data_IF_373854233990
#
_entry.id   IF_373854233990
#
_cell.length_a   1.000
_cell.length_b   1.000
_cell.length_c   1.000
_cell.angle_alpha   90.00
_cell.angle_beta   90.00
_cell.angle_gamma   90.00
#
_symmetry.space_group_name_H-M   'P 1'
#
loop_
_entity.id
_entity.type
_entity.pdbx_description
1 polymer ?
#
# COMPACT_ATOMS: atom_id res chain seq x y z
N UNK A 1 -12.64 -28.14 14.09
CA UNK A 1 -11.72 -27.16 12.88
C UNK A 1 -12.29 -27.59 11.66
N UNK A 2 -13.21 -26.30 11.39
CA UNK A 2 -13.43 -26.36 10.06
C UNK A 2 -12.49 -26.03 9.03
N UNK A 3 -11.61 -27.17 8.32
CA UNK A 3 -10.73 -26.66 7.27
C UNK A 3 -11.91 -25.89 6.22
N UNK A 4 -11.36 -24.64 6.07
CA UNK A 4 -11.59 -23.86 4.82
C UNK A 4 -10.50 -23.98 3.71
N UNK A 5 -10.78 -25.01 2.63
CA UNK A 5 -9.88 -24.94 1.03
C UNK A 5 -10.33 -23.46 0.60
N UNK A 6 -8.49 -22.77 1.04
CA UNK A 6 -8.90 -21.31 0.05
C UNK A 6 -8.54 -21.67 -1.42
N UNK A 7 -9.48 -22.04 -2.03
CA UNK A 7 -8.92 -21.85 -3.95
C UNK A 7 -9.34 -20.99 -4.66
N UNK A 8 -8.74 -20.53 -5.76
CA UNK A 8 -9.00 -19.54 -7.10
C UNK A 8 -9.41 -21.19 -7.80
N UNK A 9 -10.15 -20.78 -8.36
CA UNK A 9 -10.42 -21.19 -9.86
C UNK A 9 -9.78 -20.63 -10.62
N UNK A 10 -8.44 -21.54 -11.78
CA UNK A 10 -8.32 -20.70 -12.50
C UNK A 10 -9.18 -19.98 -13.76
N UNK A 11 -10.26 -19.87 -13.67
CA UNK A 11 -11.66 -19.28 -14.39
C UNK A 11 -11.48 -17.63 -13.35
N UNK A 12 -10.93 -17.98 -12.42
CA UNK A 12 -11.04 -16.52 -11.35
C UNK A 12 -9.92 -15.73 -11.43
N UNK A 13 -8.94 -16.16 -12.11
CA UNK A 13 -7.93 -15.19 -12.55
C UNK A 13 -8.07 -13.84 -13.60
N UNK A 14 -7.63 -12.90 -13.73
CA UNK A 14 -7.40 -12.40 -14.79
C UNK A 14 -6.51 -12.57 -16.43
N UNK A 15 -7.18 -12.57 -17.31
CA UNK A 15 -6.62 -12.72 -18.46
C UNK A 15 -5.04 -13.12 -18.17
N UNK A 16 -3.82 -12.05 -17.82
CA UNK A 16 -2.54 -11.91 -17.64
C UNK A 16 -2.17 -13.16 -17.10
N UNK A 17 -3.01 -13.21 -15.49
CA UNK A 17 -2.36 -14.61 -14.63
C UNK A 17 -2.97 -15.39 -15.54
N UNK A 18 -4.00 -16.19 -16.07
CA UNK A 18 -3.83 -17.13 -16.79
C UNK A 18 -2.82 -17.16 -17.65
N UNK A 19 -2.29 -16.51 -18.32
CA UNK A 19 -1.57 -16.62 -19.72
C UNK A 19 -0.34 -17.09 -19.02
N UNK A 20 0.23 -16.64 -17.79
CA UNK A 20 0.96 -16.46 -16.82
C UNK A 20 1.54 -18.03 -16.57
N UNK A 21 0.09 -18.46 -16.06
CA UNK A 21 0.09 -19.53 -15.28
C UNK A 21 -0.04 -20.86 -16.54
N UNK A 22 -0.69 -20.75 -17.61
CA UNK A 22 -0.43 -21.46 -18.59
C UNK A 22 1.11 -22.14 -19.09
N UNK A 23 1.86 -20.55 -19.18
CA UNK A 23 2.73 -20.72 -19.48
C UNK A 23 3.92 -21.42 -18.47
N UNK A 24 3.81 -21.18 -17.40
CA UNK A 24 4.57 -21.35 -16.09
C UNK A 24 4.05 -23.38 -16.13
N UNK A 25 2.93 -23.75 -16.28
CA UNK A 25 2.59 -25.48 -16.59
C UNK A 25 3.51 -26.28 -17.61
N UNK A 26 3.60 -25.30 -18.56
CA UNK A 26 4.70 -25.72 -19.56
C UNK A 26 6.11 -25.44 -19.29
N UNK A 27 6.61 -24.89 -18.86
CA UNK A 27 8.33 -25.00 -18.25
C UNK A 27 8.43 -25.20 -17.11
N UNK A 28 7.99 -26.02 -16.61
CA UNK A 28 8.43 -26.24 -15.21
C UNK A 28 9.51 -26.67 -14.89
N UNK A 29 10.98 -26.17 -15.38
CA UNK A 29 12.28 -26.63 -14.87
C UNK A 29 13.09 -25.23 -14.57
N UNK A 30 11.81 -23.99 -14.79
CA UNK A 30 12.87 -22.76 -14.74
C UNK A 30 12.63 -21.78 -13.21
N UNK A 31 12.22 -22.64 -12.49
CA UNK A 31 12.35 -21.94 -11.15
C UNK A 31 12.67 -22.77 -9.82
N UNK A 32 13.92 -22.88 -9.75
CA UNK A 32 14.07 -22.95 -8.36
C UNK A 32 13.78 -22.19 -7.66
N UNK A 33 12.32 -21.88 -6.41
CA UNK A 33 11.96 -21.03 -6.20
C UNK A 33 12.29 -21.80 -5.22
N UNK A 34 13.04 -21.00 -4.24
CA UNK A 34 13.43 -21.17 -2.75
C UNK A 34 12.32 -21.17 -2.28
N UNK A 35 12.18 -22.22 -0.76
CA UNK A 35 10.77 -22.75 -0.68
C UNK A 35 10.67 -21.79 1.03
N UNK A 36 11.33 -21.11 1.23
CA UNK A 36 11.65 -20.42 2.25
C UNK A 36 11.05 -18.26 2.20
N UNK A 37 9.76 -18.77 1.59
CA UNK A 37 7.99 -17.79 1.72
C UNK A 37 9.09 -16.20 1.61
N UNK A 38 9.44 -15.92 0.34
CA UNK A 38 9.48 -14.68 -0.11
C UNK A 38 10.63 -14.19 -1.49
N UNK A 39 10.59 -14.37 -2.75
CA UNK A 39 10.70 -14.58 -3.97
C UNK A 39 10.94 -13.54 -4.15
N UNK A 40 11.07 -12.49 -4.19
CA UNK A 40 10.61 -11.43 -4.83
C UNK A 40 12.34 -10.60 -5.23
N UNK A 41 13.26 -11.27 -4.30
CA UNK A 41 14.75 -10.84 -4.16
C UNK A 41 15.05 -12.18 -4.70
N UNK A 42 16.17 -11.83 -5.51
CA UNK A 42 16.82 -12.75 -5.60
C UNK A 42 18.41 -12.70 -5.69
N UNK A 43 19.38 -13.19 -5.71
CA UNK A 43 20.67 -13.11 -6.34
C UNK A 43 21.11 -12.50 -7.39
N UNK A 44 20.06 -12.28 -8.21
CA UNK A 44 19.74 -11.28 -9.59
C UNK A 44 19.16 -10.22 -9.12
N UNK A 45 18.90 -9.84 -8.32
CA UNK A 45 17.97 -8.73 -7.99
C UNK A 45 16.45 -8.89 -7.62
N UNK A 46 15.61 -7.91 -7.88
CA UNK A 46 14.02 -7.80 -7.94
C UNK A 46 13.66 -8.57 -9.31
N UNK A 47 12.70 -9.59 -8.48
CA UNK A 47 11.73 -10.48 -9.95
C UNK A 47 10.64 -10.44 -9.55
N UNK A 48 9.53 -9.47 -10.11
CA UNK A 48 8.12 -9.26 -9.89
C UNK A 48 7.35 -10.52 -9.95
N UNK A 49 7.45 -11.40 -11.35
CA UNK A 49 6.86 -12.03 -11.50
C UNK A 49 6.99 -13.44 -10.63
N UNK A 50 8.23 -13.47 -10.13
CA UNK A 50 8.65 -14.98 -9.37
C UNK A 50 7.90 -15.11 -8.31
N UNK A 51 7.29 -13.76 -7.49
CA UNK A 51 6.11 -14.54 -6.47
C UNK A 51 5.04 -15.13 -6.93
N UNK A 52 4.56 -14.40 -7.97
CA UNK A 52 3.13 -14.35 -8.52
C UNK A 52 3.35 -15.53 -8.81
N UNK A 53 4.15 -15.87 -10.12
CA UNK A 53 4.38 -17.60 -10.02
C UNK A 53 4.22 -18.79 -9.54
N UNK A 54 4.73 -18.49 -7.96
CA UNK A 54 4.91 -19.32 -7.43
C UNK A 54 3.42 -19.55 -6.73
N UNK A 55 2.80 -18.55 -6.67
CA UNK A 55 1.64 -18.35 -6.14
C UNK A 55 0.61 -18.79 -6.73
N UNK A 56 0.28 -18.76 -8.17
CA UNK A 56 -0.89 -19.31 -9.12
C UNK A 56 -0.47 -20.71 -9.23
N UNK A 57 0.49 -20.97 -9.26
CA UNK A 57 1.16 -22.43 -9.17
C UNK A 57 0.67 -23.59 -8.07
N UNK A 58 0.61 -23.02 -6.73
CA UNK A 58 0.25 -23.81 -6.19
C UNK A 58 -0.99 -22.97 -5.36
N UNK A 59 -2.19 -23.05 -6.29
CA UNK A 59 -3.12 -22.45 -5.20
C UNK A 59 -4.09 -23.15 -3.88
N UNK A 60 -3.73 -24.40 -3.92
CA UNK A 60 -3.97 -25.32 -3.10
C UNK A 60 -2.99 -25.40 -1.89
N UNK A 61 -1.88 -24.69 -1.82
CA UNK A 61 -1.16 -24.00 -0.30
C UNK A 61 -2.11 -22.76 0.08
N UNK A 62 -2.98 -22.33 -0.41
CA UNK A 62 -3.48 -20.96 0.55
C UNK A 62 -3.94 -21.22 1.47
N UNK A 63 -3.94 -20.80 3.01
CA UNK A 63 -4.23 -20.42 3.68
C UNK A 63 -4.04 -19.44 4.79
N UNK A 64 -4.59 -19.03 5.36
CA UNK A 64 -5.40 -17.51 6.63
C UNK A 64 -3.42 -17.32 7.00
N UNK A 65 -2.35 -17.75 7.13
CA UNK A 65 -1.35 -17.15 7.34
C UNK A 65 -0.67 -16.67 6.06
N UNK A 66 -0.71 -17.08 4.99
CA UNK A 66 -0.38 -16.37 3.95
C UNK A 66 -0.93 -15.34 2.80
N UNK A 67 -2.53 -15.77 3.01
CA UNK A 67 -3.44 -14.75 2.09
C UNK A 67 -2.81 -13.13 2.50
N UNK A 68 -2.20 -12.41 3.73
CA UNK A 68 -1.81 -11.69 3.80
C UNK A 68 -0.33 -11.62 2.39
N UNK A 69 0.23 -12.83 2.51
CA UNK A 69 1.23 -12.29 1.67
C UNK A 69 0.86 -12.85 0.26
N UNK A 70 -0.09 -13.67 -0.17
CA UNK A 70 -0.26 -13.58 -1.23
C UNK A 70 -0.88 -12.25 -1.83
N UNK A 71 -2.04 -11.29 -0.75
CA UNK A 71 -2.66 -9.92 -1.50
C UNK A 71 -1.15 -9.03 -1.37
N UNK A 72 -0.38 -9.13 -1.06
CA UNK A 72 1.21 -8.31 -1.19
C UNK A 72 1.93 -8.84 -2.62
N UNK A 73 1.82 -10.07 -3.13
CA UNK A 73 2.56 -10.94 -4.31
C UNK A 73 1.75 -9.88 -5.32
N UNK A 74 0.27 -9.75 -5.36
CA UNK A 74 -0.41 -9.40 -6.16
C UNK A 74 -0.15 -7.74 -5.92
N UNK A 75 -0.34 -7.35 -5.42
CA UNK A 75 0.15 -5.34 -5.32
C UNK A 75 1.62 -4.92 -6.20
N UNK A 76 2.29 -5.75 -5.31
CA UNK A 76 4.20 -5.55 -6.16
C UNK A 76 3.82 -5.72 -7.87
N UNK A 77 3.18 -6.52 -8.46
CA UNK A 77 2.34 -6.15 -10.21
C UNK A 77 1.36 -5.30 -10.60
N UNK A 78 1.13 -4.22 -9.66
CA UNK A 78 -0.17 -3.60 -9.47
C UNK A 78 -1.77 -4.53 -10.01
N UNK A 79 -1.97 -5.47 -9.52
CA UNK A 79 -2.89 -6.01 -9.79
C UNK A 79 -4.05 -6.58 -8.49
N UNK A 80 -4.75 -4.89 -7.99
CA UNK A 80 -5.32 -4.54 -7.25
C UNK A 80 -6.54 -5.43 -6.46
N UNK A 81 -7.17 -5.96 -7.58
CA UNK A 81 -8.40 -6.54 -7.52
C UNK A 81 -7.83 -7.80 -7.36
N UNK A 82 -7.23 -8.61 -7.88
CA UNK A 82 -6.26 -9.91 -7.45
C UNK A 82 -5.95 -9.43 -5.77
N UNK A 83 -5.42 -8.05 -4.93
CA UNK A 83 -4.89 -8.04 -3.80
C UNK A 83 -6.03 -7.84 -3.02
N UNK A 84 -7.25 -7.67 -3.14
CA UNK A 84 -8.05 -7.08 -2.30
C UNK A 84 -8.93 -8.70 -2.00
N UNK A 85 -8.95 -9.64 -3.38
CA UNK A 85 -9.52 -10.80 -3.27
C UNK A 85 -9.18 -11.49 -2.51
N UNK A 86 -7.58 -11.84 -2.41
CA UNK A 86 -6.98 -12.57 -1.07
C UNK A 86 -7.21 -12.12 0.04
N UNK A 87 -7.20 -11.18 0.23
CA UNK A 87 -7.21 -10.22 1.15
C UNK A 87 -9.01 -10.99 1.98
N UNK A 88 -10.17 -10.47 1.21
CA UNK A 88 -11.63 -11.05 1.15
C UNK A 88 -11.30 -12.38 1.79
N UNK A 89 -10.61 -13.20 1.29
CA UNK A 89 -10.50 -14.89 1.31
C UNK A 89 -10.41 -14.96 2.82
N UNK A 90 -9.92 -14.12 3.19
CA UNK A 90 -9.14 -14.54 4.81
C UNK A 90 -10.27 -14.48 6.07
N UNK A 91 -11.50 -13.51 5.49
CA UNK A 91 -12.67 -13.87 6.39
C UNK A 91 -13.43 -14.46 6.54
N UNK A 92 -13.77 -14.53 7.66
CA UNK A 92 -14.96 -15.29 8.63
C UNK A 92 -16.33 -14.45 8.15
N UNK A 93 -17.58 -15.47 7.51
CA UNK A 93 -18.35 -14.79 7.36
C UNK A 93 -19.28 -14.92 9.18
N UNK A 94 -20.00 -13.45 9.16
CA UNK A 94 -20.24 -12.93 10.01
C UNK A 94 -22.03 -13.58 10.25
N UNK A 95 -22.67 -13.42 11.47
CA UNK A 95 -23.38 -14.29 11.97
C UNK A 95 -25.12 -12.88 11.35
N UNK A 96 -25.90 -13.57 10.80
CA UNK A 96 -26.93 -12.77 9.66
C UNK A 96 -27.74 -11.45 10.74
N UNK A 97 -27.49 -11.74 11.55
CA UNK A 97 -27.62 -10.04 12.62
C UNK A 97 -26.78 -9.03 12.67
N UNK A 98 -25.69 -9.78 12.61
CA UNK A 98 -24.19 -8.77 11.83
C UNK A 98 -24.78 -8.09 10.74
N UNK A 99 -24.98 -8.71 9.66
CA UNK A 99 -25.62 -7.97 8.34
C UNK A 99 -26.84 -6.88 8.62
N UNK A 100 -27.55 -7.14 9.07
CA UNK A 100 -29.12 -6.70 8.89
C UNK A 100 -28.32 -5.41 10.02
N UNK A 101 -27.37 -5.42 11.22
CA UNK A 101 -26.90 -4.30 12.01
C UNK A 101 -26.26 -3.22 11.25
N UNK A 102 -25.36 -3.88 10.27
CA UNK A 102 -24.67 -3.17 9.30
C UNK A 102 -25.51 -2.27 8.45
N UNK A 103 -26.80 -2.90 7.89
CA UNK A 103 -27.82 -2.54 6.63
C UNK A 103 -28.45 -1.35 7.43
N UNK A 104 -28.96 -1.45 8.55
CA UNK A 104 -29.86 -0.92 9.29
C UNK A 104 -28.80 0.72 10.01
N UNK A 105 -27.61 0.75 10.44
CA UNK A 105 -26.59 1.77 10.33
C UNK A 105 -26.68 2.53 9.02
N UNK A 106 -26.76 2.16 8.20
CA UNK A 106 -26.60 2.80 6.79
C UNK A 106 -27.54 3.55 6.75
N UNK A 107 -28.70 2.92 6.66
CA UNK A 107 -30.12 3.17 7.28
C UNK A 107 -30.35 4.98 7.59
N UNK A 108 -29.94 5.15 8.80
CA UNK A 108 -29.81 5.57 9.55
C UNK A 108 -28.98 6.76 9.66
N UNK A 109 -27.94 7.13 8.82
CA UNK A 109 -26.57 8.16 8.65
C UNK A 109 -27.61 9.39 7.62
N UNK A 110 -28.84 9.62 8.31
CA UNK A 110 -29.14 10.93 7.48
C UNK A 110 -28.30 12.02 8.16
N UNK A 111 -27.90 12.18 9.54
CA UNK A 111 -27.43 13.09 9.85
C UNK A 111 -25.90 13.13 9.94
N UNK A 112 -25.27 12.57 8.69
CA UNK A 112 -23.62 12.50 8.78
C UNK A 112 -23.83 13.34 7.85
N UNK A 113 -22.94 14.06 7.53
CA UNK A 113 -22.04 14.51 6.69
C UNK A 113 -20.55 14.70 6.24
N UNK A 114 -20.10 15.09 4.92
CA UNK A 114 -19.17 14.34 4.83
C UNK A 114 -18.17 15.30 4.39
N UNK A 115 -16.86 15.77 4.78
CA UNK A 115 -15.93 16.71 4.00
C UNK A 115 -14.60 16.19 3.64
N UNK A 116 -14.13 16.76 2.78
CA UNK A 116 -12.77 16.67 2.26
C UNK A 116 -11.59 16.10 3.32
N UNK A 117 -10.88 14.78 3.35
CA UNK A 117 -10.39 14.36 4.29
C UNK A 117 -9.02 14.76 4.29
N UNK A 118 -8.32 15.47 3.10
CA UNK A 118 -7.26 15.37 3.15
C UNK A 118 -7.15 17.38 3.16
N UNK A 119 -8.06 18.08 3.12
CA UNK A 119 -8.20 19.19 3.12
C UNK A 119 -8.39 19.35 5.01
N UNK A 120 -9.78 18.71 5.47
CA UNK A 120 -9.19 18.56 7.15
C UNK A 120 -8.20 18.36 7.08
N UNK A 121 -7.35 17.04 7.27
CA UNK A 121 -6.28 17.00 8.38
C UNK A 121 -5.23 17.66 7.73
N UNK A 122 -5.07 18.28 6.92
CA UNK A 122 -3.93 19.37 6.50
C UNK A 122 -4.74 20.62 7.54
N UNK A 123 -5.42 21.16 7.46
CA UNK A 123 -5.91 22.27 8.60
C UNK A 123 -5.54 21.69 9.82
N UNK A 124 -6.42 20.66 10.58
CA UNK A 124 -6.15 19.84 11.48
C UNK A 124 -4.39 19.69 11.50
N UNK A 125 -3.88 19.18 11.36
CA UNK A 125 -2.43 18.72 11.41
C UNK A 125 -1.57 20.23 11.61
N UNK A 126 -1.82 21.74 11.42
CA UNK A 126 -1.74 22.61 11.61
C UNK A 126 -0.64 22.97 13.25
N UNK A 127 -1.92 22.46 14.11
CA UNK A 127 -1.60 22.39 15.55
C UNK A 127 -1.04 21.31 16.18
N UNK A 128 -0.36 20.18 14.96
CA UNK A 128 0.15 18.96 15.74
C UNK A 128 1.70 18.93 15.41
N UNK A 129 2.23 18.29 16.29
CA UNK A 129 3.60 17.60 15.92
C UNK A 129 3.64 16.21 15.38
N UNK A 130 2.49 15.17 15.71
CA UNK A 130 3.08 14.04 14.92
C UNK A 130 1.80 13.83 14.51
N UNK A 131 1.63 12.96 13.28
CA UNK A 131 0.24 12.88 12.44
C UNK A 131 0.73 11.53 12.21
N UNK A 132 -0.09 10.74 12.78
CA UNK A 132 -0.08 8.94 12.16
C UNK A 132 -0.55 8.65 11.46
N UNK A 133 -0.66 8.12 10.64
CA UNK A 133 -2.03 7.82 9.50
C UNK A 133 -1.62 5.93 9.01
N UNK A 134 -2.30 5.00 9.57
CA UNK A 134 -2.22 3.73 8.91
C UNK A 134 -2.09 3.48 7.69
N UNK A 135 -1.38 1.92 7.32
CA UNK A 135 -1.75 1.48 6.18
C UNK A 135 -1.89 -0.02 5.93
N UNK A 136 -2.26 -0.65 5.07
CA UNK A 136 -2.06 -2.05 4.39
C UNK A 136 -1.19 -2.12 3.57
N UNK A 137 0.40 -2.73 3.33
CA UNK A 137 1.26 -2.79 2.51
C UNK A 137 0.29 -3.50 1.28
N UNK A 138 -0.18 -3.76 1.18
CA UNK A 138 -1.13 -5.06 0.09
C UNK A 138 -2.08 -3.47 -0.52
N UNK A 139 -2.38 -2.60 0.06
CA UNK A 139 -3.13 -1.61 -0.75
C UNK A 139 -2.58 -0.02 -0.89
N UNK A 140 -2.03 -0.30 -2.21
CA UNK A 140 -1.16 1.21 -2.50
C UNK A 140 -2.19 2.69 -2.31
N UNK A 141 -3.23 2.30 -2.89
CA UNK A 141 -4.33 3.72 -2.72
C UNK A 141 -3.98 4.22 -1.51
N UNK A 142 -3.43 3.94 -0.14
CA UNK A 142 -3.40 4.64 1.20
C UNK A 142 -1.75 5.43 0.95
N UNK A 143 -1.15 4.87 0.06
CA UNK A 143 0.12 6.31 -0.02
C UNK A 143 -0.22 6.72 -1.23
N UNK A 144 -1.08 6.45 -2.01
CA UNK A 144 -1.77 7.24 -2.67
C UNK A 144 -2.56 8.72 -2.24
N UNK A 145 -3.20 8.44 -1.08
CA UNK A 145 -3.88 9.44 -0.21
C UNK A 145 -2.66 10.20 0.31
N UNK A 146 -1.83 9.59 1.47
CA UNK A 146 -0.69 10.12 1.80
C UNK A 146 0.21 10.94 1.02
N UNK A 147 0.74 10.50 -0.61
CA UNK A 147 1.44 11.31 -1.48
C UNK A 147 0.71 12.54 -1.58
N UNK A 148 -0.81 12.74 -1.45
CA UNK A 148 -1.64 13.90 -1.69
C UNK A 148 -1.74 14.60 -0.38
N UNK A 149 -1.33 14.29 0.79
CA UNK A 149 -0.78 15.27 2.05
C UNK A 149 0.64 15.98 1.97
N UNK A 150 1.65 15.66 0.83
CA UNK A 150 3.32 15.72 1.34
C UNK A 150 3.15 17.09 1.12
N UNK A 151 3.11 17.64 0.01
CA UNK A 151 3.80 19.06 -0.27
C UNK A 151 2.99 20.22 0.99
N UNK A 152 1.53 19.86 1.20
CA UNK A 152 1.18 20.95 2.37
C UNK A 152 1.35 20.93 3.25
N UNK A 153 1.78 19.49 3.91
CA UNK A 153 2.28 19.14 5.38
C UNK A 153 3.95 19.88 5.35
N UNK A 154 4.09 19.61 4.00
CA UNK A 154 5.99 20.09 3.77
C UNK A 154 5.62 21.80 4.23
N UNK A 155 4.84 22.17 3.44
CA UNK A 155 4.88 23.57 3.95
C UNK A 155 3.87 24.12 4.95
N UNK A 156 3.14 23.46 5.86
CA UNK A 156 3.76 23.31 7.68
C UNK A 156 4.39 23.36 7.83
N UNK A 157 5.79 23.03 7.76
CA UNK A 157 7.29 22.47 8.59
C UNK A 157 7.00 20.96 8.74
N UNK A 158 6.59 20.06 8.37
CA UNK A 158 6.95 18.89 8.14
C UNK A 158 7.96 18.61 7.67
N UNK A 159 8.69 17.72 8.18
CA UNK A 159 10.49 17.32 7.74
C UNK A 159 10.94 16.72 8.05
N UNK A 160 10.03 15.39 8.55
CA UNK A 160 10.32 13.96 8.43
C UNK A 160 9.37 13.06 8.22
N UNK A 161 9.39 11.85 7.64
CA UNK A 161 7.96 10.97 6.78
C UNK A 161 9.22 9.97 7.30
N UNK A 162 8.24 9.13 8.38
CA UNK A 162 8.71 8.08 8.92
C UNK A 162 7.78 6.71 8.48
N UNK A 163 8.59 5.42 8.35
CA UNK A 163 7.78 4.38 7.41
C UNK A 163 8.09 3.23 7.64
N UNK A 164 6.95 2.47 8.72
CA UNK A 164 6.86 0.98 8.69
C UNK A 164 7.61 -0.04 7.44
N UNK A 165 7.03 0.24 6.36
CA UNK A 165 7.53 -0.73 5.37
C UNK A 165 8.95 -0.57 4.96
N UNK A 166 9.75 0.26 5.19
CA UNK A 166 11.24 0.48 5.15
C UNK A 166 12.22 -0.55 5.55
N UNK A 167 12.89 -1.20 5.43
CA UNK A 167 14.14 -1.96 5.99
C UNK A 167 14.68 -1.19 6.24
N UNK A 168 15.12 -1.20 7.61
CA UNK A 168 16.03 -0.78 8.41
C UNK A 168 17.53 -1.30 8.69
N UNK A 169 17.98 -0.93 7.03
CA UNK A 169 19.67 -1.63 6.83
C UNK A 169 20.50 -1.08 7.63
N UNK A 170 20.27 0.14 8.19
CA UNK A 170 21.56 1.03 8.96
C UNK A 170 20.68 2.21 9.98
N UNK A 171 19.28 2.29 9.91
CA UNK A 171 19.05 3.24 10.60
C UNK A 171 18.87 4.75 10.09
N UNK A 172 19.48 4.80 8.73
CA UNK A 172 19.83 6.18 8.36
C UNK A 172 18.82 6.72 7.53
N UNK A 173 18.67 8.08 7.33
CA UNK A 173 17.79 8.56 6.16
C UNK A 173 18.07 8.19 4.98
N UNK A 174 16.55 8.11 4.24
CA UNK A 174 16.77 7.24 2.73
C UNK A 174 17.29 8.48 2.06
N UNK A 175 17.94 8.65 1.16
CA UNK A 175 18.28 9.73 0.40
C UNK A 175 17.95 9.06 -1.67
N UNK A 176 17.89 7.57 -1.20
CA UNK A 176 17.69 7.30 -2.29
C UNK A 176 16.41 5.50 -2.52
N UNK A 177 15.62 5.48 -3.40
CA UNK A 177 15.17 4.18 -3.42
C UNK A 177 15.84 3.09 -3.89
N UNK A 178 15.88 2.25 -3.58
CA UNK A 178 16.36 0.76 -4.19
C UNK A 178 15.99 -0.54 -3.59
N UNK A 179 16.34 -1.45 -3.88
CA UNK A 179 15.93 -2.97 -2.91
C UNK A 179 16.11 -3.17 -1.46
N UNK A 180 17.56 -2.12 -1.33
CA UNK A 180 18.47 -2.45 -0.30
C UNK A 180 17.43 -1.83 0.83
N UNK A 181 16.37 -1.32 0.36
CA UNK A 181 15.38 -0.48 1.86
C UNK A 181 14.00 -1.72 2.01
N UNK A 182 14.22 -2.82 1.51
CA UNK A 182 13.40 -3.46 1.76
C UNK A 182 12.14 -3.72 1.33
N UNK A 183 11.59 -5.28 0.80
CA UNK A 183 10.73 -6.11 0.30
C UNK A 183 9.23 -5.23 -0.06
N UNK A 184 8.90 -4.54 1.19
CA UNK A 184 7.54 -3.80 0.97
C UNK A 184 7.79 -2.30 0.14
N UNK A 185 9.15 -1.85 0.26
CA UNK A 185 8.84 -0.62 -0.10
C UNK A 185 9.43 -0.57 -1.83
N UNK A 186 9.75 -2.19 -2.21
CA UNK A 186 10.26 -2.53 -3.41
C UNK A 186 8.52 -2.03 -4.59
N UNK A 187 7.35 -2.20 -3.95
CA UNK A 187 5.87 -2.31 -4.04
C UNK A 187 6.48 -0.50 -5.29
N UNK A 188 5.73 -0.14 -6.49
CA UNK A 188 6.44 0.93 -7.35
C UNK A 188 5.60 2.28 -6.77
N UNK A 189 3.87 2.16 -5.99
CA UNK A 189 3.92 3.70 -5.75
C UNK A 189 4.14 3.68 -4.43
N UNK A 190 5.03 2.70 -3.53
CA UNK A 190 5.67 2.87 -2.60
C UNK A 190 6.78 3.75 -2.59
N UNK A 191 7.76 3.13 -4.22
CA UNK A 191 8.89 4.12 -4.83
C UNK A 191 8.69 5.79 -5.10
N UNK A 192 7.22 5.60 -5.39
CA UNK A 192 6.82 6.95 -5.97
C UNK A 192 6.95 8.10 -4.71
N UNK A 193 5.86 6.87 -3.71
CA UNK A 193 5.42 7.63 -2.29
C UNK A 193 7.11 8.81 -2.07
N UNK A 194 8.00 7.91 -1.59
CA UNK A 194 9.45 8.24 -1.13
C UNK A 194 10.24 9.01 -1.86
N UNK A 195 9.87 8.59 -3.67
CA UNK A 195 10.76 9.81 -4.66
C UNK A 195 9.89 11.50 -3.94
N UNK A 196 8.49 11.14 -4.16
CA UNK A 196 7.93 12.81 -3.66
C UNK A 196 8.23 13.31 -2.68
N UNK A 197 8.37 12.31 -1.72
CA UNK A 197 8.76 12.93 -0.10
C UNK A 197 10.46 13.42 0.25
N UNK A 198 11.40 12.60 -0.54
CA UNK A 198 12.89 12.99 -0.74
C UNK A 198 13.02 14.31 -1.81
N UNK A 199 12.20 14.67 -3.23
CA UNK A 199 11.88 15.83 -3.82
C UNK A 199 11.65 16.80 -3.50
N UNK A 200 10.48 16.60 -2.33
CA UNK A 200 10.14 17.82 -1.79
C UNK A 200 11.09 18.36 -0.49
N UNK A 201 12.04 17.58 0.21
CA UNK A 201 13.09 17.53 1.21
C UNK A 201 12.77 17.65 2.49
N UNK A 202 11.59 15.81 2.71
CA UNK A 202 11.54 15.31 3.93
C UNK A 202 12.54 13.98 3.64
N UNK A 203 13.19 14.31 5.54
CA UNK A 203 13.85 13.27 5.47
C UNK A 203 12.85 11.72 5.82
N UNK A 204 12.96 10.91 4.99
CA UNK A 204 12.62 9.48 5.45
C UNK A 204 13.23 8.44 6.07
N UNK A 205 12.70 8.39 7.43
CA UNK A 205 13.44 7.24 8.29
C UNK A 205 12.33 6.11 8.45
N UNK A 206 13.39 4.77 8.04
CA UNK A 206 12.57 3.64 8.67
C UNK A 206 12.71 3.68 10.12
N UNK A 207 11.43 2.93 10.66
CA UNK A 207 11.64 2.93 11.75
C UNK A 207 11.09 1.46 12.13
N UNK A 208 10.52 0.38 10.97
CA UNK A 208 10.53 -1.02 11.88
C UNK A 208 11.96 -1.83 12.20
N UNK A 209 11.95 -2.59 12.72
CA UNK A 209 12.92 -3.67 12.91
C UNK A 209 12.81 -4.65 12.51
N UNK A 210 13.27 -5.50 11.61
CA UNK A 210 12.88 -6.57 10.58
C UNK A 210 13.26 -7.91 10.89
N UNK A 211 14.32 -8.06 12.46
CA UNK A 211 14.37 -9.02 13.18
C UNK A 211 13.20 -9.62 14.10
N UNK A 212 13.20 -11.09 13.55
CA UNK A 212 12.16 -11.83 13.43
C UNK A 212 12.25 -12.40 14.73
N UNK A 213 11.06 -12.41 15.81
CA UNK A 213 11.03 -13.56 16.98
C UNK A 213 11.91 -12.24 18.05
N UNK A 214 12.74 -11.45 17.86
CA UNK A 214 13.23 -10.50 19.10
C UNK A 214 12.24 -10.06 19.90
N UNK A 215 11.32 -9.69 20.01
CA UNK A 215 10.12 -8.79 20.44
C UNK A 215 8.98 -9.06 20.81
N UNK A 216 8.15 -8.96 22.06
CA UNK A 216 6.87 -9.29 22.08
C UNK A 216 5.67 -8.00 21.22
N UNK A 217 4.90 -8.06 21.22
CA UNK A 217 4.39 -7.25 19.86
C UNK A 217 4.49 -5.40 20.90
N UNK A 218 4.42 -5.89 21.92
CA UNK A 218 4.46 -4.55 22.73
C UNK A 218 5.95 -3.68 22.75
N UNK A 219 6.73 -4.84 23.05
CA UNK A 219 8.46 -4.43 22.61
C UNK A 219 8.83 -3.69 21.72
N UNK A 220 8.32 -4.51 20.73
CA UNK A 220 8.33 -4.13 18.91
C UNK A 220 8.02 -3.03 19.02
N UNK A 221 6.13 -2.08 19.39
CA UNK A 221 5.89 -1.02 19.75
C UNK A 221 6.90 0.14 19.94
N UNK A 222 7.21 -0.28 21.28
CA UNK A 222 8.07 0.24 22.36
C UNK A 222 9.34 0.52 21.08
N UNK A 223 9.85 -0.28 20.65
CA UNK A 223 11.23 0.21 19.96
C UNK A 223 10.79 0.92 18.91
N UNK A 224 9.70 0.62 17.98
CA UNK A 224 9.71 1.49 17.32
C UNK A 224 9.10 3.29 17.79
N UNK A 225 8.36 3.40 18.41
CA UNK A 225 7.88 4.65 19.29
C UNK A 225 9.50 5.27 19.82
N UNK A 226 9.94 4.49 20.13
CA UNK A 226 11.01 5.04 20.86
C UNK A 226 12.35 5.70 19.90
N UNK A 227 12.07 5.05 18.41
CA UNK A 227 13.36 5.58 17.22
C UNK A 227 12.33 7.19 16.90
N UNK A 228 10.95 6.79 16.87
CA UNK A 228 10.52 8.55 16.65
C UNK A 228 10.71 9.32 17.54
N UNK A 229 10.42 9.17 18.89
CA UNK A 229 10.94 9.81 20.25
C UNK A 229 12.20 10.77 20.24
N UNK A 230 12.99 9.73 19.65
CA UNK A 230 14.72 9.99 19.46
C UNK A 230 14.68 11.38 18.48
N UNK A 231 14.27 10.86 17.29
CA UNK A 231 13.60 12.50 16.55
C UNK A 231 13.83 13.48 16.70
N UNK A 232 12.18 13.70 17.93
CA UNK A 232 12.17 14.82 18.52
C UNK A 232 13.14 15.07 19.61
N UNK A 233 13.53 14.51 20.18
CA UNK A 233 14.70 14.68 21.35
C UNK A 233 16.08 15.08 20.87
N UNK A 234 16.57 15.01 19.53
CA UNK A 234 17.36 15.40 18.74
C UNK A 234 17.12 16.90 18.01
N UNK A 235 15.68 16.96 17.64
CA UNK A 235 15.32 17.94 17.03
C UNK A 235 13.95 18.71 17.66
N UNK A 236 13.46 19.61 18.78
CA UNK A 236 12.75 19.68 19.24
C UNK A 236 11.52 20.49 18.76
N UNK A 237 12.23 20.93 17.08
CA UNK A 237 11.29 21.71 16.30
C UNK A 237 10.18 20.61 15.58
N UNK A 238 11.01 19.30 15.35
CA UNK A 238 10.58 18.57 14.79
C UNK A 238 8.94 18.03 14.61
N UNK A 239 8.40 18.17 13.49
CA UNK A 239 7.08 18.02 12.73
C UNK A 239 7.29 16.42 11.90
N UNK A 240 6.68 15.85 12.84
CA UNK A 240 6.53 14.01 12.29
C UNK A 240 5.23 13.59 11.68
N UNK A 241 5.38 13.00 10.06
CA UNK A 241 4.17 12.11 9.48
C UNK A 241 4.70 10.96 9.41
N UNK A 242 4.24 10.03 10.06
CA UNK A 242 4.54 8.81 10.61
C UNK A 242 3.03 8.09 9.66
N UNK A 243 3.58 7.24 8.69
CA UNK A 243 3.21 5.90 7.93
C UNK A 243 3.40 4.48 8.74
N UNK A 244 2.00 4.26 9.14
CA UNK A 244 1.93 2.91 10.16
C UNK A 244 1.22 1.60 9.72
N UNK A 245 1.91 0.55 10.51
CA UNK A 245 0.95 -0.68 10.31
C UNK A 245 -0.72 -0.06 10.71
N UNK A 246 -1.51 -1.14 11.01
CA UNK A 246 -2.98 -1.15 10.73
C UNK A 246 -3.35 -0.69 12.62
N UNK A 247 -2.41 -1.46 13.59
CA UNK A 247 -2.66 -1.31 14.76
C UNK A 247 -1.79 -0.48 15.65
N UNK A 248 -0.74 -0.04 14.60
CA UNK A 248 0.32 1.38 15.33
C UNK A 248 -0.44 2.51 15.75
N UNK A 249 -1.28 2.84 15.14
CA UNK A 249 -1.83 4.57 15.48
C UNK A 249 -2.88 4.04 16.50
N UNK A 250 -3.34 2.79 17.24
CA UNK A 250 -4.31 3.19 17.68
C UNK A 250 -3.60 3.95 19.18
N UNK A 251 -4.56 4.31 19.94
CA UNK A 251 -4.46 5.42 21.04
C UNK A 251 -4.46 4.54 22.18
N UNK A 252 -5.26 3.61 22.22
CA UNK A 252 -5.26 2.64 23.58
C UNK A 252 -4.55 1.46 23.72
N UNK A 253 -4.45 1.45 25.36
CA UNK A 253 -3.53 -0.28 25.50
C UNK A 253 -5.23 -1.17 25.36
N UNK A 254 -4.73 -2.12 24.63
CA UNK A 254 -5.20 -3.26 24.08
C UNK A 254 -5.31 -4.49 25.11
N UNK A 255 -5.77 -4.09 26.07
CA UNK A 255 -5.61 -4.77 26.83
C UNK A 255 -4.01 -5.00 27.76
N UNK A 256 -3.68 -5.78 28.82
CA UNK A 256 -2.64 -5.41 29.77
C UNK A 256 -0.96 -5.44 28.78
N UNK A 257 -0.99 -6.14 27.97
CA UNK A 257 -0.37 -6.94 27.46
C UNK A 257 -0.08 -6.34 25.76
N UNK A 258 -0.59 -5.29 25.15
CA UNK A 258 -0.59 -5.05 23.71
C UNK A 258 -0.94 -3.44 23.69
N UNK A 259 0.39 -3.02 23.91
CA UNK A 259 0.28 -1.32 24.15
C UNK A 259 1.06 -0.68 22.45
N UNK A 260 0.03 -0.38 21.69
CA UNK A 260 0.40 0.35 19.74
C UNK A 260 1.58 1.37 20.24
N UNK A 261 1.69 1.26 19.03
CA UNK A 261 2.95 2.53 19.16
C UNK A 261 2.54 4.38 19.20
N UNK A 262 1.81 4.32 19.05
CA UNK A 262 1.11 5.66 19.35
C UNK A 262 0.68 5.64 20.55
N UNK A 263 0.19 4.83 22.00
CA UNK A 263 0.04 5.23 22.82
C UNK A 263 1.44 5.27 23.74
N UNK A 264 2.51 4.49 23.37
CA UNK A 264 3.70 4.43 23.80
C UNK A 264 4.50 5.43 23.43
N UNK A 265 4.13 6.23 22.16
CA UNK A 265 4.98 7.23 21.46
C UNK A 265 4.04 8.62 22.68
N UNK A 266 3.48 9.17 22.58
CA UNK A 266 2.64 9.55 23.80
C UNK A 266 2.97 9.46 25.50
N UNK A 267 3.47 8.62 25.64
CA UNK A 267 3.81 8.28 26.99
C UNK A 267 5.08 8.63 26.90
N UNK A 268 6.09 8.85 25.90
CA UNK A 268 7.70 9.02 26.28
C UNK A 268 8.01 10.14 25.49
N UNK A 269 6.91 10.88 24.98
CA UNK A 269 7.29 12.44 24.03
C UNK A 269 6.64 13.31 24.84
N UNK A 270 5.40 12.81 25.60
CA UNK A 270 4.31 13.85 25.99
C UNK A 270 3.47 14.60 24.73
N UNK A 271 3.99 14.33 23.61
CA UNK A 271 2.95 14.82 22.31
C UNK A 271 1.69 13.82 22.04
N UNK A 272 0.52 14.40 22.11
CA UNK A 272 -0.58 13.35 21.83
C UNK A 272 -0.47 13.45 19.91
N UNK A 273 -0.61 12.17 19.23
CA UNK A 273 0.11 12.30 18.01
C UNK A 273 -1.32 12.72 17.86
N UNK A 274 -1.99 13.08 16.03
CA UNK A 274 -2.99 13.09 15.66
C UNK A 274 -3.02 11.96 14.63
N UNK A 275 -4.23 10.92 14.94
CA UNK A 275 -3.97 9.31 14.63
C UNK A 275 -5.27 9.06 13.31
N UNK A 276 -4.87 8.86 12.64
CA UNK A 276 -6.10 8.81 11.48
C UNK A 276 -5.75 7.28 11.14
N UNK A 277 -7.21 6.20 11.19
CA UNK A 277 -7.30 5.07 10.05
C UNK A 277 -7.67 5.37 8.59
N UNK A 278 -7.25 4.79 7.94
CA UNK A 278 -7.74 4.61 6.37
C UNK A 278 -7.62 3.24 6.25
N UNK A 279 -7.75 2.47 6.91
CA UNK A 279 -7.45 1.30 6.58
C UNK A 279 -9.27 0.51 6.55
N UNK A 280 -10.07 1.13 7.63
CA UNK A 280 -11.40 0.47 7.92
C UNK A 280 -12.34 0.89 6.80
N UNK A 281 -12.62 1.68 6.72
CA UNK A 281 -13.67 2.32 5.55
C UNK A 281 -12.67 2.43 4.06
N UNK A 282 -12.17 1.03 3.32
CA UNK A 282 -11.89 1.55 2.56
C UNK A 282 -12.23 -0.02 1.34
N UNK A 283 -12.10 -0.17 0.36
CA UNK A 283 -12.33 -0.75 -0.65
C UNK A 283 -11.98 -2.08 -0.35
N UNK A 284 -12.21 -3.20 0.13
CA UNK A 284 -11.78 -4.62 0.43
C UNK A 284 -11.86 -5.04 2.25
N UNK A 285 -11.65 -3.31 3.06
CA UNK A 285 -12.14 -3.14 4.42
C UNK A 285 -10.48 -4.19 4.95
N UNK A 286 -10.36 -3.95 5.90
CA UNK A 286 -9.50 -4.83 6.86
C UNK A 286 -10.21 -6.49 7.81
N UNK A 287 -11.68 -6.39 8.00
CA UNK A 287 -12.41 -7.61 8.63
C UNK A 287 -13.35 -7.58 7.52
N UNK A 288 -14.15 -8.31 8.12
CA UNK A 288 -15.80 -8.69 7.36
C UNK A 288 -16.61 -7.34 7.70
N UNK A 289 -17.12 -7.28 8.66
CA UNK A 289 -18.18 -6.13 9.12
C UNK A 289 -17.63 -4.94 8.60
N UNK A 290 -16.37 -4.74 8.65
CA UNK A 290 -15.71 -3.13 7.80
C UNK A 290 -15.98 -3.43 6.05
N UNK A 291 -15.59 -4.98 5.53
CA UNK A 291 -16.26 -4.39 4.27
C UNK A 291 -17.67 -4.81 3.66
N UNK A 292 -18.18 -5.72 4.18
CA UNK A 292 -20.03 -5.14 3.99
C UNK A 292 -20.36 -3.95 4.51
N UNK A 293 -20.32 -3.25 5.45
CA UNK A 293 -20.32 -2.00 6.14
C UNK A 293 -20.19 -0.65 5.00
N UNK A 294 -18.84 -1.07 4.58
CA UNK A 294 -17.84 -0.38 3.34
C UNK A 294 -18.87 -0.03 2.27
N UNK A 295 -19.09 -1.71 1.78
CA UNK A 295 -19.87 -1.65 0.54
C UNK A 295 -21.32 -1.20 -0.16
N UNK A 296 -21.95 -1.35 1.29
CA UNK A 296 -23.43 -0.63 1.05
C UNK A 296 -23.37 0.82 1.64
N UNK A 297 -22.06 1.69 2.08
CA UNK A 297 -21.81 2.76 2.26
C UNK A 297 -21.54 3.23 1.04
N UNK A 298 -20.49 2.52 0.50
CA UNK A 298 -20.22 3.09 -1.02
C UNK A 298 -21.36 2.90 -2.08
N UNK A 299 -22.30 2.16 -2.12
CA UNK A 299 -23.70 2.33 -3.09
C UNK A 299 -24.08 3.29 -2.73
N UNK A 300 -24.66 4.10 -1.73
CA UNK A 300 -25.20 4.66 -1.35
C UNK A 300 -24.90 6.32 -1.45
N UNK A 301 -23.21 6.68 -1.29
CA UNK A 301 -22.85 8.17 -1.00
C UNK A 301 -21.95 8.30 -2.13
N UNK A 302 -21.55 7.35 -3.25
CA UNK A 302 -20.76 7.17 -4.44
C UNK A 302 -19.54 8.58 -4.28
N UNK A 303 -19.41 8.25 -3.13
CA UNK A 303 -17.78 9.36 -3.09
C UNK A 303 -16.80 9.38 -4.56
N UNK A 304 -16.67 10.43 -5.10
CA UNK A 304 -15.57 10.63 -5.86
C UNK A 304 -13.97 10.84 -5.19
N UNK A 305 -14.05 11.61 -3.69
CA UNK A 305 -12.05 11.65 -3.22
C UNK A 305 -12.33 10.91 -2.03
N UNK A 306 -11.76 11.08 -1.21
CA UNK A 306 -11.52 10.93 0.12
C UNK A 306 -12.12 11.32 1.16
N UNK A 307 -13.40 11.04 2.00
CA UNK A 307 -14.13 11.86 3.09
C UNK A 307 -13.80 12.04 4.58
N UNK A 308 -14.30 12.21 4.98
CA UNK A 308 -14.09 12.40 6.94
C UNK A 308 -15.37 12.57 7.13
N UNK A 309 -16.48 11.56 7.99
CA UNK A 309 -18.04 11.93 8.50
C UNK A 309 -17.68 12.80 9.35
N UNK A 310 -18.66 13.27 9.35
CA UNK A 310 -19.30 14.27 10.94
C UNK A 310 -20.50 13.89 11.06
N UNK A 311 -21.14 14.46 12.50
CA UNK A 311 -21.83 14.78 12.99
C UNK A 311 -22.34 16.04 13.71
N UNK A 312 -23.04 16.55 13.42
CA UNK A 312 -22.82 18.27 14.53
C UNK A 312 -21.59 18.85 14.11
N UNK A 313 -21.11 18.69 13.38
CA UNK A 313 -18.94 19.78 13.34
C UNK A 313 -18.16 18.67 13.59
N UNK A 314 -18.63 17.72 14.24
CA UNK A 314 -17.45 16.77 14.94
C UNK A 314 -17.42 16.11 14.30
N UNK A 315 -16.27 15.61 13.31
CA UNK A 315 -15.94 14.00 13.27
C UNK A 315 -15.83 12.89 13.76
N UNK A 316 -16.57 11.54 13.56
CA UNK A 316 -17.14 10.41 13.74
C UNK A 316 -16.95 9.64 12.94
N UNK A 317 -16.16 8.42 13.98
CA UNK A 317 -15.84 7.12 13.08
C UNK A 317 -17.16 6.53 12.89
N UNK A 318 -17.51 5.74 12.01
CA UNK A 318 -18.52 5.00 11.20
C UNK A 318 -18.46 3.56 11.67
N UNK A 319 -17.52 2.84 12.28
CA UNK A 319 -16.90 1.79 12.82
C UNK A 319 -17.25 1.90 14.93
N UNK A 320 -18.18 2.88 14.80
CA UNK A 320 -18.17 2.87 16.38
C UNK A 320 -16.72 3.20 17.35
N UNK A 321 -15.66 2.74 16.87
CA UNK A 321 -14.64 2.74 17.58
C UNK A 321 -13.95 3.81 18.32
N UNK A 322 -13.43 3.86 19.00
CA UNK A 322 -12.90 4.93 19.41
C UNK A 322 -11.04 5.18 19.89
N UNK A 323 -10.66 4.07 18.72
CA UNK A 323 -9.59 3.95 18.90
C UNK A 323 -8.46 5.18 17.75
N UNK A 324 -9.27 6.03 17.29
CA UNK A 324 -8.11 6.97 16.37
C UNK A 324 -9.29 8.21 16.36
N UNK A 325 -8.78 9.17 16.17
CA UNK A 325 -8.94 11.00 16.30
C UNK A 325 -9.85 10.97 14.65
N UNK A 326 -9.03 10.53 13.89
CA UNK A 326 -10.32 10.51 12.20
C UNK A 326 -10.20 9.24 11.57
N UNK A 327 -11.19 9.35 11.06
CA UNK A 327 -11.39 7.96 10.34
C UNK A 327 -11.69 8.64 8.24
N UNK A 328 -10.87 8.33 7.85
CA UNK A 328 -10.55 8.41 6.44
C UNK A 328 -11.48 7.51 5.41
N UNK A 329 -12.71 7.46 4.66
CA UNK A 329 -13.29 7.07 3.73
C UNK A 329 -12.91 7.37 2.38
N UNK A 330 -12.27 5.85 1.92
CA UNK A 330 -11.93 6.17 0.42
C UNK A 330 -12.73 5.67 -0.29
N UNK A 331 -12.83 6.41 -2.00
CA UNK A 331 -13.40 6.04 -3.25
C UNK A 331 -13.52 4.87 -3.47
N UNK A 332 -14.38 4.29 -3.80
CA UNK A 332 -13.98 3.11 -5.05
C UNK A 332 -13.26 2.78 -5.80
N UNK A 333 -11.89 1.79 -6.13
CA UNK A 333 -11.73 2.41 -7.25
C UNK A 333 -11.78 2.12 -8.49
N UNK A 334 -11.63 3.77 -9.27
CA UNK A 334 -12.56 3.41 -10.95
C UNK A 334 -11.53 2.69 -11.47
N UNK A 335 -11.73 2.16 -12.39
CA UNK A 335 -10.67 2.03 -13.57
C UNK A 335 -11.00 2.81 -14.89
N UNK A 336 -9.41 2.88 -15.21
CA UNK A 336 -9.00 3.71 -16.52
C UNK A 336 -8.03 2.71 -16.88
N UNK A 337 -8.19 1.84 -18.20
CA UNK A 337 -7.01 1.21 -18.80
C UNK A 337 -6.92 0.02 -18.15
N UNK A 338 -7.98 -0.82 -17.54
CA UNK A 338 -7.65 -1.75 -16.91
C UNK A 338 -7.09 -1.42 -15.66
N UNK A 339 -6.71 -0.59 -15.34
CA UNK A 339 -5.78 -0.57 -14.24
C UNK A 339 -6.69 0.74 -12.97
N UNK A 340 -6.00 0.43 -11.43
CA UNK A 340 -7.20 1.33 -10.54
C UNK A 340 -6.78 2.97 -11.19
N UNK A 341 -7.80 3.62 -11.14
CA UNK A 341 -7.70 5.00 -11.47
C UNK A 341 -6.68 6.07 -10.42
N UNK A 342 -6.63 5.35 -9.27
CA UNK A 342 -5.89 6.12 -8.35
C UNK A 342 -4.28 6.22 -8.62
N UNK A 343 -3.87 5.42 -9.37
CA UNK A 343 -2.69 5.38 -9.91
C UNK A 343 -2.10 6.30 -10.79
N UNK A 344 -3.00 7.18 -11.05
CA UNK A 344 -2.97 8.76 -11.65
C UNK A 344 -2.39 9.77 -10.91
N UNK A 345 -2.06 9.46 -9.22
CA UNK A 345 -1.92 9.92 -8.37
C UNK A 345 -2.58 11.58 -7.95
N UNK A 346 -4.00 11.53 -8.18
CA UNK A 346 -4.30 13.22 -8.53
C UNK A 346 -4.18 14.06 -10.13
N UNK A 347 -4.09 12.64 -10.92
CA UNK A 347 -3.49 13.49 -12.45
C UNK A 347 -1.82 13.95 -12.03
N UNK A 348 -1.58 13.68 -10.89
CA UNK A 348 0.09 14.41 -11.10
C UNK A 348 0.73 12.84 -12.53
N UNK A 349 0.22 11.71 -12.28
CA UNK A 349 1.09 10.66 -13.40
C UNK A 349 -0.13 10.77 -14.53
N UNK A 350 0.40 10.52 -15.68
CA UNK A 350 -0.61 10.46 -16.59
C UNK A 350 0.14 9.59 -17.97
N UNK A 351 -1.31 8.87 -18.45
CA UNK A 351 -1.23 7.89 -18.91
C UNK A 351 0.01 7.85 -20.47
N UNK A 352 0.27 6.90 -20.71
CA UNK A 352 1.78 6.66 -21.36
C UNK A 352 1.33 5.52 -21.98
N UNK A 353 0.65 5.45 -23.34
CA UNK A 353 0.44 4.27 -24.00
C UNK A 353 2.10 3.53 -25.07
N UNK A 354 1.88 2.27 -24.58
CA UNK A 354 3.21 1.19 -24.97
C UNK A 354 2.48 0.14 -26.26
N UNK A 355 2.90 0.71 -27.12
CA UNK A 355 2.62 -0.99 -28.39
C UNK A 355 3.44 -1.77 -27.83
N UNK A 356 2.93 -3.13 -27.84
CA UNK A 356 3.74 -4.69 -27.83
C UNK A 356 4.33 -4.87 -28.59
N UNK A 357 5.83 -4.26 -28.93
CA UNK A 357 6.58 -4.26 -30.60
C UNK A 357 7.33 -5.46 -30.13
N UNK A 358 7.24 -6.56 -28.94
CA UNK A 358 8.36 -7.54 -28.72
C UNK A 358 7.71 -8.49 -29.23
N UNK A 359 8.18 -9.47 -29.84
CA UNK A 359 7.50 -10.82 -29.65
C UNK A 359 7.72 -11.62 -28.23
N UNK A 360 6.45 -12.23 -27.52
CA UNK A 360 6.57 -12.38 -26.63
C UNK A 360 6.40 -11.68 -25.03
N UNK A 361 6.44 -10.05 -25.81
CA UNK A 361 6.10 -9.16 -24.69
C UNK A 361 5.13 -9.44 -23.84
N UNK A 362 5.62 -9.69 -22.26
CA UNK A 362 4.37 -9.72 -21.53
C UNK A 362 4.43 -9.01 -20.21
N UNK A 363 5.43 -7.94 -19.87
CA UNK A 363 5.47 -6.97 -18.85
C UNK A 363 6.06 -5.93 -19.78
N UNK A 364 5.96 -4.95 -19.17
CA UNK A 364 6.79 -3.53 -19.37
C UNK A 364 6.92 -2.78 -17.51
N UNK A 365 8.30 -2.10 -17.97
CA UNK A 365 8.29 -1.18 -16.42
C UNK A 365 9.32 -0.03 -17.15
N UNK A 366 8.69 0.72 -16.60
CA UNK A 366 9.74 2.24 -16.28
C UNK A 366 10.19 2.78 -15.54
N UNK A 367 11.54 2.97 -15.76
CA UNK A 367 12.28 3.78 -14.60
C UNK A 367 12.51 5.01 -14.81
N UNK A 368 12.62 6.11 -14.36
CA UNK A 368 13.39 7.62 -14.50
C UNK A 368 15.04 6.84 -14.79
N UNK A 369 15.47 7.59 -16.32
CA UNK A 369 16.24 7.63 -16.60
C UNK A 369 17.58 7.57 -16.34
N UNK A 370 17.63 9.21 -14.89
CA UNK A 370 18.62 8.87 -14.28
C UNK A 370 19.25 8.55 -13.41
N UNK A 371 17.90 7.43 -12.68
CA UNK A 371 17.91 6.50 -11.66
C UNK A 371 18.35 4.87 -12.34
N UNK A 372 18.39 4.89 -13.51
CA UNK A 372 18.64 4.02 -14.23
C UNK A 372 19.97 3.83 -15.10
N UNK A 373 20.84 5.60 -15.09
CA UNK A 373 21.97 5.48 -15.39
C UNK A 373 23.12 5.56 -14.27
N UNK A 374 22.59 5.76 -12.61
CA UNK A 374 23.46 5.63 -11.36
C UNK A 374 23.12 4.57 -11.06
N UNK A 375 22.42 3.42 -10.89
CA UNK A 375 22.16 2.53 -10.46
C UNK A 375 22.02 0.83 -11.63
N UNK A 376 22.67 0.08 -10.94
CA UNK A 376 22.04 -1.29 -11.79
C UNK A 376 20.61 -1.69 -11.64
N UNK A 377 19.91 -2.29 -12.74
CA UNK A 377 18.74 -2.93 -13.10
C UNK A 377 18.28 -3.28 -12.15
N UNK A 378 19.12 -4.08 -11.23
CA UNK A 378 18.61 -5.27 -10.29
C UNK A 378 18.15 -5.14 -8.94
N UNK A 379 18.50 -3.26 -8.81
CA UNK A 379 18.26 -2.77 -7.24
C UNK A 379 17.05 -1.73 -7.61
N UNK A 380 16.82 -1.27 -9.04
CA UNK A 380 15.93 -0.05 -9.39
C UNK A 380 14.15 -0.85 -9.06
N UNK A 381 13.89 0.40 -8.26
CA UNK A 381 12.38 -0.32 -7.93
C UNK A 381 11.77 0.94 -9.42
N UNK A 382 10.82 0.30 -10.62
CA UNK A 382 9.99 1.01 -11.21
C UNK A 382 9.29 2.01 -10.67
N UNK A 383 9.05 3.16 -12.12
CA UNK A 383 8.27 4.24 -11.42
C UNK A 383 6.54 3.60 -11.81
N UNK A 384 6.71 2.71 -12.87
CA UNK A 384 5.33 2.24 -12.88
C UNK A 384 5.96 0.87 -13.77
N UNK A 385 5.00 -0.20 -13.62
CA UNK A 385 4.91 -1.55 -14.21
C UNK A 385 3.07 -2.39 -14.49
N UNK A 386 3.09 -2.43 -15.57
CA UNK A 386 1.77 -3.54 -15.85
C UNK A 386 2.57 -4.47 -16.45
N UNK A 387 1.21 -5.95 -16.45
CA UNK A 387 1.86 -7.35 -16.84
C UNK A 387 0.67 -7.73 -17.82
N UNK A 388 -0.47 -6.15 -17.70
CA UNK A 388 -1.82 -6.50 -18.37
C UNK A 388 -1.77 -4.98 -19.60
N UNK A 389 -2.37 -6.03 -20.60
CA UNK A 389 -2.95 -5.15 -21.44
C UNK A 389 -3.74 -4.67 -21.37
N UNK A 390 -4.19 -3.34 -22.18
CA UNK A 390 -6.05 -2.73 -22.14
C UNK A 390 -6.69 -3.35 -23.57
N UNK A 391 -7.97 -3.59 -23.57
CA UNK A 391 -8.69 -4.05 -24.86
C UNK A 391 -8.41 -3.43 -26.29
N UNK A 392 -7.54 -2.20 -26.23
CA UNK A 392 -6.83 -1.59 -27.48
C UNK A 392 -5.57 -2.57 -27.81
N UNK A 393 -5.64 -3.49 -26.67
CA UNK A 393 -4.08 -4.68 -26.69
C UNK A 393 -2.43 -3.26 -26.35
N UNK A 394 -2.65 -2.25 -26.09
CA UNK A 394 -1.82 -1.72 -25.48
C UNK A 394 -1.45 -1.90 -23.97
N UNK A 395 0.25 -1.34 -24.05
CA UNK A 395 -0.14 -1.36 -22.28
C UNK A 395 0.02 -0.08 -21.84
N UNK A 396 -0.02 0.12 -20.64
CA UNK A 396 -0.67 1.68 -20.08
C UNK A 396 0.82 1.77 -18.42
N UNK A 397 1.26 2.53 -19.30
CA UNK A 397 1.74 3.14 -17.64
C UNK A 397 1.12 4.64 -16.96
N UNK A 398 1.51 5.25 -15.85
CA UNK A 398 1.04 6.25 -15.59
C UNK A 398 2.08 6.84 -15.20
N UNK A 399 2.68 7.88 -15.56
CA UNK A 399 4.04 8.24 -15.86
C UNK A 399 4.06 10.28 -15.27
N UNK A 400 5.18 10.44 -14.51
CA UNK A 400 5.05 11.95 -14.33
C UNK A 400 5.82 12.33 -15.58
N UNK A 401 5.40 13.48 -15.84
CA UNK A 401 6.33 14.27 -16.77
C UNK A 401 7.99 13.99 -16.69
N UNK A 402 8.78 13.41 -17.66
CA UNK A 402 9.70 13.39 -17.39
C UNK A 402 10.94 12.29 -17.91
N UNK A 403 11.70 11.92 -18.15
CA UNK A 403 12.45 10.52 -19.08
C UNK A 403 12.29 9.70 -18.24
N UNK A 404 12.30 8.73 -19.25
CA UNK A 404 12.16 6.97 -18.40
C UNK A 404 13.27 5.95 -19.60
N UNK A 405 13.72 4.87 -19.35
CA UNK A 405 14.14 3.85 -19.75
C UNK A 405 13.12 2.70 -19.18
N UNK A 406 12.19 2.51 -20.60
CA UNK A 406 11.51 1.42 -20.45
C UNK A 406 11.93 0.15 -20.83
N UNK A 407 11.36 -1.29 -19.91
CA UNK A 407 12.18 -2.40 -19.56
C UNK A 407 11.35 -3.19 -20.45
N UNK A 408 11.19 -4.05 -21.26
CA UNK A 408 10.06 -4.93 -21.86
C UNK A 408 11.08 -6.44 -21.40
N UNK A 409 9.65 -6.93 -21.30
CA UNK A 409 10.09 -8.71 -20.03
C UNK A 409 9.20 -9.46 -20.60
N UNK A 410 9.60 -10.63 -21.25
CA UNK A 410 8.85 -11.58 -21.30
C UNK A 410 8.27 -12.37 -20.18
N UNK A 411 7.58 -13.62 -19.84
CA UNK A 411 7.36 -14.70 -19.16
C UNK A 411 8.06 -15.38 -17.80
N UNK A 412 9.44 -15.47 -18.77
CA UNK A 412 11.19 -15.79 -18.26
C UNK A 412 11.20 -14.72 -17.31
N UNK A 413 10.98 -13.36 -17.30
CA UNK A 413 11.30 -12.42 -16.72
C UNK A 413 12.58 -12.03 -17.51
N UNK A 414 13.18 -12.21 -18.49
CA UNK A 414 13.93 -12.14 -19.47
C UNK A 414 13.59 -10.73 -20.40
N UNK A 415 14.67 -10.16 -20.30
CA UNK A 415 15.00 -8.58 -21.07
C UNK A 415 14.90 -8.86 -22.69
N UNK A 416 13.34 -8.04 -23.43
CA UNK A 416 13.48 -8.22 -24.56
C UNK A 416 14.38 -7.12 -25.39
N UNK A 417 13.85 -6.18 -24.86
CA UNK A 417 14.50 -4.57 -24.96
C UNK A 417 14.30 -3.76 -24.17
N UNK A 418 15.12 -2.45 -24.66
CA UNK A 418 15.37 -1.67 -23.58
C UNK A 418 14.90 -0.34 -24.55
N UNK A 419 14.34 0.86 -24.12
CA UNK A 419 13.93 1.72 -24.91
C UNK A 419 13.33 2.62 -23.84
N UNK A 420 14.70 4.33 -24.20
CA UNK A 420 14.32 5.72 -24.01
C UNK A 420 12.92 6.40 -24.58
N UNK A 421 12.12 7.07 -23.47
CA UNK A 421 10.87 7.62 -23.79
C UNK A 421 10.94 8.86 -22.70
N UNK A 422 10.31 10.12 -23.41
CA UNK A 422 9.98 11.49 -22.66
C UNK A 422 8.40 11.46 -22.75
N UNK A 423 8.10 11.70 -21.81
CA UNK A 423 6.75 12.07 -21.52
C UNK A 423 6.51 13.66 -20.80
N UNK A 424 5.62 14.27 -21.58
CA UNK A 424 5.29 15.73 -21.74
C UNK A 424 4.32 15.97 -20.72
#
# INVERSE_FOLDING_TARGET
MVFHSFSLSAQDLPVSLKALKSFSINHADTASIDSSGNSLFSSNGINYLAPVIARINRPDSLNRQNLFQAALEMAFINEYKMSLRYEKMGYDSMPREAYREADLYVDTMKTVSFENAARYIISRARRERIVMINEVPYKPQHRVFVASLLDSLYQQGFRYLAMEIIGNGRGEVISKISMLNGWKAAEPISGELIRMAIGLGFKVIPYEDQTPGKYTPTGRAAMEAQKIADIIRKDSSARILVLSGITSSIEKALGDQNWPMAYQLKRFTGHDPLTIDQTELTEGSNFEYGRYFYEKLADRIQLKEAMIAFRKDNPVSLLENDHYDLQVIHPRSGSIRNRPSWIGMNNNRKEFAIRPTERNMFMVQGYYTNEYSEESLPFLIPADQTISADTDGYYYLYLNPGKYTLVYRDMNYQILSIKEITVM
#
